data_IF_429397344092
#
_entry.id   IF_429397344092
#
_cell.length_a   1.000
_cell.length_b   1.000
_cell.length_c   1.000
_cell.angle_alpha   90.00
_cell.angle_beta   90.00
_cell.angle_gamma   90.00
#
_symmetry.space_group_name_H-M   'P 1'
#
loop_
_entity.id
_entity.type
_entity.pdbx_description
1 polymer ?
#
# COMPACT_ATOMS: atom_id res chain seq x y z
N UNK A 1 -39.12 -29.80 13.40
CA UNK A 1 -37.91 -30.59 11.92
C UNK A 1 -37.83 -29.15 10.85
N UNK A 2 -38.33 -28.02 10.72
CA UNK A 2 -38.46 -27.42 9.29
C UNK A 2 -37.06 -26.47 9.71
N UNK A 3 -36.16 -26.70 11.00
CA UNK A 3 -35.10 -25.87 11.12
C UNK A 3 -33.79 -26.38 11.88
N UNK A 4 -34.02 -27.97 11.52
CA UNK A 4 -33.32 -28.81 12.53
C UNK A 4 -31.68 -28.92 11.56
N UNK A 5 -30.98 -28.44 12.11
CA UNK A 5 -28.94 -28.97 11.94
C UNK A 5 -28.16 -29.52 11.78
N UNK A 6 -27.59 -30.31 11.31
CA UNK A 6 -26.47 -31.19 11.84
C UNK A 6 -25.29 -30.72 12.42
N UNK A 7 -25.39 -31.55 13.73
CA UNK A 7 -24.48 -31.30 14.66
C UNK A 7 -23.11 -31.38 14.32
N UNK A 8 -22.14 -32.59 13.65
CA UNK A 8 -21.07 -32.59 13.07
C UNK A 8 -20.61 -31.82 11.96
N UNK A 9 -21.73 -31.51 11.55
CA UNK A 9 -21.31 -29.95 10.75
C UNK A 9 -20.99 -28.93 11.01
N UNK A 10 -21.97 -28.43 12.04
CA UNK A 10 -21.45 -27.46 13.03
C UNK A 10 -20.79 -26.89 13.71
N UNK A 11 -20.21 -28.45 14.43
CA UNK A 11 -19.15 -28.46 15.43
C UNK A 11 -18.26 -28.35 14.54
N UNK A 12 -17.72 -28.68 13.72
CA UNK A 12 -16.16 -28.48 12.89
C UNK A 12 -16.09 -27.39 12.13
N UNK A 13 -17.27 -26.87 11.65
CA UNK A 13 -17.02 -25.46 11.57
C UNK A 13 -16.82 -24.09 12.64
N UNK A 14 -17.72 -24.47 13.78
CA UNK A 14 -17.54 -23.84 14.80
C UNK A 14 -15.55 -23.76 15.55
N UNK A 15 -15.75 -25.02 15.19
CA UNK A 15 -14.01 -24.94 16.03
C UNK A 15 -12.99 -24.24 14.58
N UNK A 16 -13.32 -24.50 13.64
CA UNK A 16 -12.53 -23.41 12.84
C UNK A 16 -12.61 -21.63 13.02
N UNK A 17 -13.92 -21.26 12.98
CA UNK A 17 -14.32 -19.62 13.78
C UNK A 17 -13.96 -19.21 14.91
N UNK A 18 -14.04 -20.48 15.46
CA UNK A 18 -12.91 -20.34 17.16
C UNK A 18 -11.34 -20.17 16.63
N UNK A 19 -10.60 -20.87 16.40
CA UNK A 19 -9.56 -20.99 15.73
C UNK A 19 -9.26 -19.42 14.80
N UNK A 20 -9.78 -19.11 14.23
CA UNK A 20 -9.60 -17.95 13.44
C UNK A 20 -9.99 -16.76 14.20
N UNK A 21 -10.52 -16.69 15.30
CA UNK A 21 -11.10 -16.01 16.50
C UNK A 21 -10.21 -15.71 17.12
N UNK A 22 -9.50 -17.10 17.40
CA UNK A 22 -8.42 -17.02 18.07
C UNK A 22 -6.98 -16.08 17.36
N UNK A 23 -6.52 -16.59 16.47
CA UNK A 23 -5.52 -16.16 15.60
C UNK A 23 -5.52 -14.29 15.41
N UNK A 24 -6.89 -13.84 14.98
CA UNK A 24 -7.34 -12.59 14.71
C UNK A 24 -7.11 -11.71 16.04
N UNK A 25 -7.62 -12.42 17.53
CA UNK A 25 -7.09 -11.84 18.68
C UNK A 25 -5.50 -11.47 19.28
N UNK A 26 -4.90 -12.75 19.34
CA UNK A 26 -3.53 -12.79 19.49
C UNK A 26 -2.52 -12.81 18.87
N UNK A 27 -2.51 -12.75 17.51
CA UNK A 27 -1.76 -12.53 16.09
C UNK A 27 -2.57 -12.04 15.37
N UNK A 28 -2.82 -10.40 15.04
CA UNK A 28 -3.64 -9.63 14.68
C UNK A 28 -2.61 -9.30 13.40
N UNK A 29 -1.87 -9.03 13.23
CA UNK A 29 -0.64 -8.58 12.75
C UNK A 29 -0.62 -9.76 11.77
N UNK A 30 -0.01 -10.77 12.07
CA UNK A 30 0.19 -12.15 11.22
C UNK A 30 -1.16 -12.35 10.48
N UNK A 31 -2.03 -12.49 11.51
CA UNK A 31 -3.38 -12.91 10.56
C UNK A 31 -4.33 -12.10 9.36
N UNK A 32 -3.87 -10.63 9.40
CA UNK A 32 -4.39 -9.89 8.62
C UNK A 32 -3.40 -9.73 7.43
N UNK A 33 -2.25 -9.76 7.35
CA UNK A 33 -1.14 -10.42 6.26
C UNK A 33 -1.47 -11.25 5.37
N UNK A 34 -1.55 -12.49 5.92
CA UNK A 34 -2.24 -13.60 5.70
C UNK A 34 -3.57 -13.71 4.48
N UNK A 35 -4.62 -12.75 5.16
CA UNK A 35 -5.86 -12.38 4.65
C UNK A 35 -5.42 -11.50 3.63
N UNK A 36 -4.84 -10.41 3.63
CA UNK A 36 -4.79 -9.42 2.63
C UNK A 36 -3.68 -10.29 1.63
N UNK A 37 -2.59 -10.79 1.23
CA UNK A 37 -2.18 -11.72 0.32
C UNK A 37 -3.57 -13.33 -0.12
N UNK A 38 -3.59 -13.30 0.23
CA UNK A 38 -5.02 -14.03 0.20
C UNK A 38 -5.61 -13.18 -1.24
N UNK A 39 -6.54 -12.43 -0.37
CA UNK A 39 -7.50 -11.50 -0.77
C UNK A 39 -7.78 -9.92 -0.09
N UNK A 40 -7.20 -8.90 -1.18
CA UNK A 40 -6.45 -7.59 -0.51
C UNK A 40 -8.65 -6.89 -0.41
N UNK A 41 -9.15 -7.21 0.37
CA UNK A 41 -10.32 -6.56 0.47
C UNK A 41 -10.40 -5.80 1.47
N UNK A 42 -10.97 -4.36 1.39
CA UNK A 42 -11.65 -3.16 1.41
C UNK A 42 -11.68 -3.38 3.31
N UNK A 43 -12.74 -4.27 3.45
CA UNK A 43 -13.47 -4.42 4.59
C UNK A 43 -12.12 -4.84 5.72
N UNK A 44 -11.32 -5.60 4.93
CA UNK A 44 -9.61 -6.26 6.05
C UNK A 44 -8.89 -4.94 6.54
N UNK A 45 -8.65 -4.00 5.37
CA UNK A 45 -8.50 -2.42 5.69
C UNK A 45 -9.06 -1.81 6.62
N UNK A 46 -10.30 -2.14 6.77
CA UNK A 46 -11.29 -1.16 7.88
C UNK A 46 -11.22 -1.57 8.93
N UNK A 47 -11.05 -3.31 9.00
CA UNK A 47 -10.64 -3.80 10.24
C UNK A 47 -9.44 -3.46 10.84
N UNK A 48 -8.39 -3.67 10.06
CA UNK A 48 -6.80 -3.46 10.40
C UNK A 48 -7.26 -1.71 11.27
N UNK A 49 -7.69 -1.07 10.45
CA UNK A 49 -7.57 0.22 11.03
C UNK A 49 -8.32 0.86 11.94
N UNK A 50 -9.47 -0.19 12.13
CA UNK A 50 -10.43 -0.06 13.29
C UNK A 50 -9.65 -0.98 15.03
N UNK A 51 -8.90 -1.77 14.90
CA UNK A 51 -8.05 -2.10 15.37
C UNK A 51 -6.62 -1.39 15.97
N UNK A 52 -6.45 -0.42 15.05
CA UNK A 52 -5.42 0.52 15.75
C UNK A 52 -4.40 0.01 15.42
N UNK A 53 -4.32 -1.17 13.95
CA UNK A 53 -2.73 -1.56 13.46
C UNK A 53 -2.71 -0.61 12.14
N UNK A 54 -1.03 -0.30 12.39
CA UNK A 54 -0.55 0.78 11.38
C UNK A 54 -0.20 -0.15 9.97
N UNK A 55 -0.89 0.13 8.99
CA UNK A 55 -0.94 -0.35 7.89
C UNK A 55 0.14 0.69 7.17
N UNK A 56 1.94 0.47 6.26
CA UNK A 56 2.24 1.29 6.19
C UNK A 56 2.20 0.94 4.38
N UNK A 57 3.09 1.84 3.72
CA UNK A 57 3.11 1.50 2.16
C UNK A 57 4.08 0.79 2.18
N UNK A 58 4.19 0.02 0.91
CA UNK A 58 5.73 -0.50 0.01
C UNK A 58 6.91 0.49 0.88
N UNK A 59 7.60 0.18 0.81
CA UNK A 59 9.04 0.13 1.13
C UNK A 59 10.56 -0.57 0.95
N UNK A 60 11.03 -0.35 -0.50
CA UNK A 60 12.02 -1.18 -1.02
C UNK A 60 12.91 -1.85 0.37
N UNK A 61 12.79 -0.57 1.05
CA UNK A 61 14.03 -1.76 2.60
C UNK A 61 13.16 -2.80 3.09
N UNK A 62 11.64 -2.73 3.65
CA UNK A 62 10.65 -3.37 4.67
C UNK A 62 9.61 -4.43 3.70
N UNK A 63 9.53 -3.66 2.45
CA UNK A 63 8.07 -4.95 2.17
C UNK A 63 9.10 -6.13 1.62
N UNK A 64 8.42 -7.13 1.56
CA UNK A 64 8.62 -8.16 0.98
C UNK A 64 7.34 -8.15 -0.58
N UNK A 65 7.43 -10.05 -1.24
CA UNK A 65 6.41 -9.41 -2.25
C UNK A 65 4.96 -9.71 -2.48
N UNK A 66 4.62 -10.11 -0.58
CA UNK A 66 3.49 -9.78 -0.22
C UNK A 66 3.14 -8.61 0.96
N UNK A 67 2.45 -9.32 1.39
CA UNK A 67 1.86 -8.04 2.69
C UNK A 67 2.63 -9.01 3.88
N UNK A 68 3.41 -8.33 4.65
CA UNK A 68 4.35 -9.02 5.83
C UNK A 68 4.17 -8.12 6.89
N UNK A 69 4.18 -8.44 8.14
CA UNK A 69 4.38 -7.99 9.61
C UNK A 69 5.23 -8.14 9.79
N UNK A 70 6.00 -6.51 9.97
CA UNK A 70 7.28 -6.86 11.17
C UNK A 70 7.54 -5.72 12.11
N UNK A 71 7.83 -5.59 13.13
CA UNK A 71 8.20 -4.70 13.93
C UNK A 71 6.77 -3.66 14.67
N UNK A 72 5.75 -4.34 14.90
CA UNK A 72 4.25 -4.03 15.02
C UNK A 72 3.33 -3.14 13.94
N UNK A 73 4.18 -2.97 12.90
CA UNK A 73 3.10 -2.77 11.50
C UNK A 73 3.37 -3.98 10.44
N UNK A 74 2.30 -3.23 9.60
CA UNK A 74 1.89 -4.38 8.44
C UNK A 74 2.67 -3.33 7.17
N UNK A 75 3.85 -3.91 6.05
CA UNK A 75 4.02 -3.14 5.15
C UNK A 75 2.80 -4.01 4.24
N UNK A 76 2.52 -2.86 2.79
CA UNK A 76 2.10 -3.22 1.46
C UNK A 76 3.40 -3.88 1.29
N UNK A 77 3.11 -5.16 0.37
CA UNK A 77 3.86 -5.70 -0.19
C UNK A 77 4.52 -5.18 -1.75
N UNK A 78 5.74 -5.14 -2.31
CA UNK A 78 5.98 -4.79 -3.65
C UNK A 78 5.36 -5.41 -4.76
N UNK A 79 4.47 -6.62 -4.66
CA UNK A 79 3.94 -7.43 -5.53
C UNK A 79 2.65 -6.95 -5.75
N UNK A 80 2.07 -5.75 -5.15
CA UNK A 80 0.79 -4.86 -4.87
C UNK A 80 0.83 -3.71 -5.74
N UNK A 81 1.79 -3.33 -5.82
CA UNK A 81 2.29 -2.42 -6.90
C UNK A 81 1.51 -2.45 -8.41
N UNK A 82 0.84 -2.06 -9.10
CA UNK A 82 0.20 -2.48 -10.16
C UNK A 82 0.87 -1.61 -11.31
N UNK A 83 1.56 -2.85 -12.25
CA UNK A 83 2.35 -2.73 -13.51
C UNK A 83 3.98 -2.94 -13.04
N UNK A 84 4.34 -3.24 -11.65
CA UNK A 84 5.41 -3.52 -11.11
C UNK A 84 5.89 -4.53 -11.71
N UNK A 85 6.80 -4.68 -12.53
CA UNK A 85 7.40 -6.08 -13.16
C UNK A 85 7.81 -6.94 -11.60
N UNK A 86 7.58 -8.65 -12.50
CA UNK A 86 7.46 -9.23 -11.16
C UNK A 86 9.20 -9.40 -10.68
N UNK A 87 9.80 -10.08 -11.72
CA UNK A 87 11.27 -10.26 -11.51
C UNK A 87 12.38 -9.16 -10.89
N UNK A 88 11.69 -7.74 -11.14
CA UNK A 88 12.35 -6.23 -10.49
C UNK A 88 11.81 -6.93 -9.00
N UNK A 89 10.83 -7.34 -8.81
CA UNK A 89 10.61 -7.24 -7.56
C UNK A 89 11.07 -8.51 -6.64
N UNK A 90 10.96 -9.68 -7.45
CA UNK A 90 12.26 -10.95 -7.14
C UNK A 90 13.63 -10.15 -6.83
N UNK A 91 14.47 -9.58 -7.48
CA UNK A 91 15.52 -9.26 -7.47
C UNK A 91 15.78 -7.60 -6.46
N UNK A 92 15.07 -6.89 -6.43
CA UNK A 92 14.91 -6.07 -5.27
C UNK A 92 14.98 -6.74 -3.65
N UNK A 93 13.86 -8.21 -3.64
CA UNK A 93 14.33 -8.69 -2.33
C UNK A 93 15.66 -9.60 -1.88
N UNK A 94 15.85 -9.79 -3.57
CA UNK A 94 16.79 -10.60 -2.94
C UNK A 94 18.53 -9.83 -3.06
N UNK A 95 18.47 -8.95 -3.60
CA UNK A 95 19.37 -8.04 -3.62
C UNK A 95 19.66 -7.48 -2.15
N UNK A 96 18.73 -6.66 -1.70
CA UNK A 96 18.34 -6.47 -0.22
C UNK A 96 18.73 -7.97 0.93
N UNK A 97 17.97 -8.88 0.72
CA UNK A 97 18.80 -9.90 1.83
C UNK A 97 20.25 -10.67 1.27
N UNK A 98 20.48 -10.39 -0.20
CA UNK A 98 22.06 -10.71 0.35
C UNK A 98 22.99 -9.69 0.61
N UNK A 99 22.73 -8.15 0.09
CA UNK A 99 23.80 -6.83 0.90
C UNK A 99 23.39 -6.29 1.75
N UNK A 100 22.21 -6.32 2.36
CA UNK A 100 21.58 -5.37 3.57
C UNK A 100 20.71 -4.43 2.43
N UNK A 101 19.98 -3.23 3.40
CA UNK A 101 19.07 -2.21 3.17
C UNK A 101 19.70 -1.32 1.98
N UNK A 102 18.97 -0.77 1.50
CA UNK A 102 19.29 0.31 0.67
C UNK A 102 19.82 1.91 1.28
N UNK A 103 21.16 2.29 1.15
CA UNK A 103 20.85 3.42 1.92
C UNK A 103 20.83 4.93 1.19
N UNK A 104 20.41 4.74 0.30
CA UNK A 104 20.29 6.12 -0.74
C UNK A 104 19.29 5.42 -2.04
N UNK A 105 18.98 6.71 -2.61
CA UNK A 105 18.46 5.90 -4.07
C UNK A 105 20.25 5.39 -5.33
N UNK A 106 21.19 6.35 -5.26
CA UNK A 106 22.11 6.15 -5.27
C UNK A 106 22.80 4.46 -5.44
N UNK A 107 22.51 4.51 -3.87
CA UNK A 107 22.96 2.64 -3.65
C UNK A 107 21.82 1.71 -4.43
N UNK A 108 20.67 1.95 -4.23
CA UNK A 108 19.78 1.36 -4.87
C UNK A 108 19.82 1.17 -6.32
N UNK A 109 20.14 2.03 -7.18
CA UNK A 109 20.45 2.69 -8.54
C UNK A 109 21.78 1.61 -8.90
N UNK A 110 22.83 1.79 -8.75
CA UNK A 110 23.35 1.38 -8.80
C UNK A 110 23.75 -0.64 -8.35
N UNK A 111 23.04 -0.91 -7.20
CA UNK A 111 23.24 -2.22 -6.81
C UNK A 111 21.71 -3.12 -7.92
N UNK A 112 20.84 -2.22 -8.43
CA UNK A 112 19.81 -2.67 -9.20
C UNK A 112 20.36 -2.53 -10.62
N UNK A 113 21.61 -2.40 -11.16
CA UNK A 113 22.25 -2.29 -12.67
C UNK A 113 22.51 -3.36 -13.06
N UNK A 114 22.01 -3.24 -14.12
CA UNK A 114 22.16 -4.92 -15.06
C UNK A 114 20.96 -5.42 -14.60
N UNK A 115 19.97 -5.27 -13.64
CA UNK A 115 18.83 -5.67 -13.73
C UNK A 115 17.30 -5.44 -14.69
N UNK A 116 16.42 -6.26 -14.70
CA UNK A 116 15.18 -5.98 -15.73
C UNK A 116 14.41 -4.79 -15.00
N UNK A 117 14.84 -3.92 -14.47
CA UNK A 117 14.31 -2.49 -13.64
C UNK A 117 14.30 -1.44 -14.82
N UNK A 118 13.45 -0.80 -15.18
CA UNK A 118 12.80 -0.22 -16.36
C UNK A 118 12.53 1.63 -15.57
N UNK A 119 12.10 2.46 -16.56
CA UNK A 119 11.64 4.01 -16.30
C UNK A 119 10.35 3.41 -15.53
N UNK A 120 9.51 3.04 -15.99
CA UNK A 120 7.89 2.45 -16.04
C UNK A 120 8.03 1.93 -14.43
N UNK A 121 9.32 0.89 -14.20
CA UNK A 121 9.36 0.46 -13.01
C UNK A 121 9.52 1.28 -11.83
N UNK A 122 10.54 2.10 -11.54
CA UNK A 122 10.88 3.23 -10.86
C UNK A 122 9.67 4.28 -10.71
N UNK A 123 8.84 4.71 -11.85
CA UNK A 123 7.49 5.79 -11.56
C UNK A 123 6.16 4.88 -10.73
N UNK A 124 6.36 3.61 -11.20
CA UNK A 124 5.11 3.06 -10.24
C UNK A 124 5.87 2.59 -9.01
N UNK A 125 7.28 2.57 -8.60
CA UNK A 125 7.79 2.36 -7.26
C UNK A 125 7.50 3.79 -6.38
N UNK A 126 7.61 5.10 -7.09
CA UNK A 126 7.40 6.11 -6.88
C UNK A 126 5.87 6.41 -6.75
N UNK A 127 5.38 6.25 -7.29
CA UNK A 127 3.67 6.55 -7.11
C UNK A 127 3.47 5.90 -6.04
N UNK A 128 3.72 4.67 -5.68
CA UNK A 128 3.46 3.73 -4.30
C UNK A 128 3.93 4.02 -3.32
N UNK A 129 5.24 4.59 -2.67
CA UNK A 129 5.47 5.66 -2.37
C UNK A 129 7.15 4.83 -1.79
N UNK A 130 7.62 3.73 -2.39
CA UNK A 130 8.46 2.58 -2.40
C UNK A 130 9.72 3.03 -2.04
N UNK A 131 10.34 4.68 -2.61
CA UNK A 131 11.20 5.22 -2.78
C UNK A 131 11.10 6.50 -1.18
N UNK A 132 9.77 6.58 -1.19
CA UNK A 132 9.96 8.13 -0.15
C UNK A 132 10.99 8.35 0.72
N UNK A 133 11.31 6.78 1.80
CA UNK A 133 12.03 7.34 2.40
C UNK A 133 13.89 8.04 2.42
N UNK A 134 14.11 7.91 0.68
CA UNK A 134 15.22 8.22 -0.02
C UNK A 134 15.53 9.78 0.28
N UNK A 135 14.54 10.43 0.91
CA UNK A 135 14.15 12.29 0.67
C UNK A 135 13.92 12.82 -0.38
N UNK A 136 13.83 12.42 -1.65
CA UNK A 136 13.20 12.94 -2.97
C UNK A 136 11.62 12.99 -3.04
N UNK A 137 11.00 14.13 -2.87
CA UNK A 137 9.56 14.14 -3.35
C UNK A 137 9.33 13.19 -4.70
N UNK A 138 8.06 12.69 -4.61
CA UNK A 138 7.86 11.73 -5.59
C UNK A 138 7.60 12.64 -7.28
N UNK A 139 7.40 13.89 -7.12
CA UNK A 139 7.61 14.44 -8.24
C UNK A 139 8.83 14.49 -9.26
N UNK A 140 9.93 14.48 -8.28
CA UNK A 140 11.20 14.50 -8.54
C UNK A 140 11.72 12.92 -9.09
N UNK A 141 11.33 12.19 -8.42
CA UNK A 141 11.74 10.91 -8.92
C UNK A 141 10.70 10.28 -10.07
N UNK A 142 9.64 10.93 -10.10
CA UNK A 142 9.23 10.71 -11.28
C UNK A 142 9.40 11.14 -12.49
N UNK A 143 9.63 12.62 -12.37
CA UNK A 143 10.29 13.12 -13.53
C UNK A 143 11.34 12.98 -14.19
N UNK A 144 12.41 12.40 -13.16
CA UNK A 144 13.66 12.24 -13.56
C UNK A 144 14.34 10.39 -13.73
N UNK A 145 13.00 9.70 -13.88
CA UNK A 145 13.08 8.24 -14.13
C UNK A 145 13.80 7.69 -15.12
N UNK A 146 13.56 7.94 -16.09
CA UNK A 146 14.23 8.03 -17.44
C UNK A 146 15.97 8.03 -17.32
N UNK A 147 16.24 9.70 -16.76
CA UNK A 147 17.21 10.06 -16.36
C UNK A 147 18.35 9.36 -15.40
N UNK A 148 17.51 8.55 -14.13
CA UNK A 148 18.37 7.68 -13.33
C UNK A 148 18.41 6.34 -13.84
N UNK A 149 17.23 5.92 -14.78
CA UNK A 149 18.01 4.87 -15.59
C UNK A 149 18.98 4.64 -16.30
N UNK A 150 18.96 5.41 -17.55
CA UNK A 150 19.79 5.79 -18.52
C UNK A 150 21.24 6.13 -17.51
N UNK A 151 21.25 6.67 -16.16
CA UNK A 151 22.48 7.27 -15.59
C UNK A 151 23.47 5.67 -14.90
N UNK A 152 21.84 4.87 -14.58
CA UNK A 152 22.68 3.02 -14.08
C UNK A 152 23.08 2.78 -15.02
N UNK A 153 22.72 2.83 -16.34
CA UNK A 153 23.47 1.82 -17.60
C UNK A 153 24.50 2.22 -17.74
N UNK A 154 24.99 3.89 -18.17
CA UNK A 154 26.27 3.97 -18.29
C UNK A 154 27.52 3.83 -17.09
N UNK A 155 26.76 3.60 -16.28
CA UNK A 155 27.53 2.75 -14.61
C UNK A 155 28.14 4.14 -13.67
N UNK A 156 28.11 3.57 -12.40
CA UNK A 156 28.44 4.05 -11.04
C UNK A 156 29.02 5.59 -11.47
N UNK A 157 29.91 6.15 -12.55
CA UNK A 157 30.37 7.23 -12.50
C UNK A 157 29.42 8.30 -12.38
N UNK A 158 28.24 8.31 -13.55
CA UNK A 158 27.41 8.85 -14.30
C UNK A 158 26.10 9.40 -13.04
N UNK A 159 25.89 8.02 -11.89
CA UNK A 159 24.73 8.81 -11.01
C UNK A 159 25.37 9.15 -10.19
N UNK A 160 26.72 9.22 -9.64
CA UNK A 160 27.01 10.64 -8.75
C UNK A 160 27.20 12.05 -9.28
N UNK A 161 26.73 12.46 -11.11
CA UNK A 161 26.60 13.49 -11.46
C UNK A 161 25.58 13.81 -11.96
N UNK A 162 24.55 12.41 -12.01
CA UNK A 162 23.02 13.11 -12.50
C UNK A 162 22.21 14.14 -11.62
N UNK A 163 22.22 15.07 -11.65
CA UNK A 163 21.31 16.07 -10.58
C UNK A 163 20.07 15.66 -10.73
N UNK A 164 19.43 15.44 -9.58
CA UNK A 164 17.81 15.30 -9.92
C UNK A 164 17.54 16.73 -10.13
N UNK A 165 16.94 17.16 -10.52
CA UNK A 165 15.58 18.59 -10.77
C UNK A 165 15.27 18.63 -9.62
N UNK A 166 15.30 19.72 -8.89
CA UNK A 166 14.45 19.88 -8.11
C UNK A 166 12.98 20.53 -8.17
N UNK A 167 12.38 19.89 -8.19
CA UNK A 167 10.50 20.22 -8.17
C UNK A 167 9.91 20.17 -7.17
N UNK A 168 9.39 21.43 -7.65
CA UNK A 168 7.76 20.96 -6.22
C UNK A 168 6.93 20.00 -6.22
N UNK A 169 6.79 19.65 -4.57
CA UNK A 169 5.84 18.16 -4.82
C UNK A 169 3.88 18.19 -5.11
N UNK A 170 4.29 17.38 -6.08
CA UNK A 170 2.86 16.60 -6.75
C UNK A 170 1.24 17.49 -5.54
N UNK A 171 0.43 18.08 -6.16
CA UNK A 171 -0.61 17.97 -4.77
C UNK A 171 -1.05 16.67 -4.24
N UNK A 172 -1.77 17.14 -2.67
CA UNK A 172 -2.14 16.24 -2.47
C UNK A 172 -3.38 15.10 -2.88
N UNK A 173 -4.01 15.81 -3.86
CA UNK A 173 -4.96 14.94 -4.65
C UNK A 173 -4.70 14.06 -5.34
N UNK A 174 -3.62 15.19 -6.67
CA UNK A 174 -2.73 13.91 -7.52
C UNK A 174 -2.02 13.04 -6.94
N UNK A 175 -1.44 12.93 -5.46
CA UNK A 175 -0.39 12.07 -4.78
C UNK A 175 -1.56 10.89 -4.68
N UNK A 176 -2.39 10.62 -4.21
CA UNK A 176 -3.90 10.07 -3.75
C UNK A 176 -4.21 9.48 -5.00
N UNK A 177 -4.41 10.20 -5.54
CA UNK A 177 -5.38 9.23 -6.85
C UNK A 177 -3.53 8.21 -7.48
N UNK A 178 -2.61 8.70 -7.78
CA UNK A 178 -1.80 7.98 -8.68
C UNK A 178 -1.20 6.94 -7.26
N UNK A 179 -1.50 7.25 -5.90
CA UNK A 179 -1.15 5.94 -4.95
C UNK A 179 -2.77 4.72 -5.08
N UNK A 180 -3.44 5.88 -5.28
CA UNK A 180 -5.29 4.74 -5.75
C UNK A 180 -5.00 3.96 -6.72
N UNK A 181 -4.16 4.32 -7.63
CA UNK A 181 -4.11 3.90 -8.85
C UNK A 181 -3.11 2.59 -8.86
N UNK A 182 -1.75 2.75 -8.16
CA UNK A 182 -0.95 1.74 -8.24
C UNK A 182 -1.47 1.06 -7.20
N UNK A 183 -1.75 0.99 -5.62
CA UNK A 183 -2.22 -0.09 -4.79
C UNK A 183 -3.75 -0.33 -5.01
N UNK A 184 -4.51 0.59 -5.17
CA UNK A 184 -5.93 0.36 -5.42
C UNK A 184 -6.75 0.49 -4.19
N UNK A 185 -6.04 0.92 -3.42
CA UNK A 185 -6.30 1.90 -1.97
C UNK A 185 -5.48 3.45 -1.77
N UNK A 186 -5.59 4.09 -0.80
CA UNK A 186 -5.08 5.10 -0.47
C UNK A 186 -4.26 4.60 1.08
N UNK A 187 -3.12 4.90 1.49
CA UNK A 187 -2.26 4.90 2.81
C UNK A 187 -2.18 5.94 3.38
N UNK A 188 -1.50 6.73 2.62
CA UNK A 188 -1.30 8.48 2.94
C UNK A 188 -2.76 9.22 3.77
N UNK A 189 -3.78 8.51 3.05
CA UNK A 189 -4.82 9.05 4.54
C UNK A 189 -6.31 8.93 3.46
N UNK A 190 -7.12 9.77 3.81
CA UNK A 190 -8.27 10.00 2.70
C UNK A 190 -8.20 11.43 2.03
N UNK A 191 -8.73 12.12 1.22
CA UNK A 191 -8.85 13.51 0.95
C UNK A 191 -9.90 14.30 1.90
N UNK A 192 -10.83 13.78 2.39
CA UNK A 192 -11.67 14.22 3.35
C UNK A 192 -10.91 13.91 4.54
N UNK A 193 -9.91 13.36 5.06
CA UNK A 193 -9.33 13.23 6.37
C UNK A 193 -9.07 14.70 6.88
N UNK A 194 -8.46 15.91 5.84
CA UNK A 194 -8.39 16.93 6.18
C UNK A 194 -10.12 17.95 6.86
N UNK A 195 -11.24 17.45 6.50
CA UNK A 195 -12.30 17.90 6.60
C UNK A 195 -13.04 16.86 7.94
N UNK A 196 -12.28 15.80 8.41
CA UNK A 196 -12.86 15.15 9.17
C UNK A 196 -13.34 15.54 11.08
N UNK A 197 -12.82 16.43 11.30
CA UNK A 197 -13.44 17.02 12.40
C UNK A 197 -14.27 17.96 12.49
N UNK A 198 -14.80 18.72 10.96
CA UNK A 198 -15.68 19.83 10.54
C UNK A 198 -16.95 18.19 10.48
N UNK A 199 -16.70 17.27 9.41
CA UNK A 199 -17.77 16.44 9.49
C UNK A 199 -18.03 16.17 10.58
N UNK A 200 -17.67 15.64 11.59
CA UNK A 200 -17.76 15.26 13.28
C UNK A 200 -18.34 15.95 13.82
N UNK A 201 -18.03 17.72 13.56
CA UNK A 201 -18.67 18.31 14.51
C UNK A 201 -19.86 18.94 13.70
N UNK A 202 -20.19 19.07 12.69
CA UNK A 202 -21.26 19.36 11.60
C UNK A 202 -22.65 18.30 12.41
N UNK A 203 -21.66 16.44 12.69
CA UNK A 203 -23.12 15.69 13.23
C UNK A 203 -23.24 14.65 11.88
N UNK A 204 -22.81 14.46 10.65
CA UNK A 204 -22.70 13.95 9.53
C UNK A 204 -22.42 12.81 9.87
N UNK A 205 -23.07 11.61 9.54
CA UNK A 205 -22.99 9.96 9.27
C UNK A 205 -22.04 9.28 8.89
N UNK A 206 -21.55 8.60 9.22
CA UNK A 206 -20.38 7.76 8.52
C UNK A 206 -21.37 6.38 7.90
N UNK A 207 -20.98 6.06 6.87
CA UNK A 207 -21.35 4.96 5.89
C UNK A 207 -21.29 3.48 6.52
N UNK A 208 -20.82 3.49 7.59
CA UNK A 208 -21.11 1.92 8.19
C UNK A 208 -22.38 2.35 9.16
N UNK A 209 -22.48 3.78 9.48
CA UNK A 209 -23.40 3.30 10.51
C UNK A 209 -24.82 3.48 9.80
N UNK A 210 -24.94 3.54 8.77
CA UNK A 210 -26.47 3.52 7.89
C UNK A 210 -27.08 2.07 8.34
N UNK A 211 -28.72 2.71 8.40
CA UNK A 211 -29.68 1.88 8.98
C UNK A 211 -30.85 2.35 7.52
N UNK A 212 -31.84 1.14 7.68
CA UNK A 212 -32.83 1.07 6.42
C UNK A 212 -33.81 2.54 6.81
N UNK A 213 -34.11 2.82 6.25
CA UNK A 213 -35.41 3.54 6.29
C UNK A 213 -35.40 5.13 7.43
N UNK A 214 -33.52 5.46 7.20
CA UNK A 214 -33.38 6.56 8.00
C UNK A 214 -32.88 7.56 6.64
N UNK A 215 -33.17 9.12 6.96
CA UNK A 215 -32.57 10.32 6.54
C UNK A 215 -31.74 10.73 6.90
N UNK A 216 -30.37 10.86 6.44
CA UNK A 216 -29.58 11.26 7.15
C UNK A 216 -28.87 12.17 6.18
N UNK A 217 -27.57 12.89 7.22
CA UNK A 217 -26.65 13.89 6.32
C UNK A 217 -25.47 13.19 6.50
N UNK A 218 -24.81 12.95 4.61
CA UNK A 218 -23.87 12.36 4.84
C UNK A 218 -22.50 13.33 4.12
N UNK A 219 -21.36 13.32 4.31
CA UNK A 219 -20.20 13.78 3.56
C UNK A 219 -19.68 12.32 2.99
N UNK A 220 -19.21 12.65 1.72
CA UNK A 220 -19.33 11.56 0.32
C UNK A 220 -18.17 12.20 -0.41
N UNK A 221 -17.49 11.65 -1.19
CA UNK A 221 -16.54 11.62 -2.25
C UNK A 221 -17.16 10.86 -3.56
N UNK A 222 -17.71 12.05 -4.27
CA UNK A 222 -17.99 11.68 -5.92
C UNK A 222 -17.07 10.88 -6.19
N UNK A 223 -16.82 9.89 -6.87
CA UNK A 223 -16.02 8.71 -7.62
C UNK A 223 -15.96 8.76 -8.83
N UNK A 224 -17.28 8.66 -9.38
CA UNK A 224 -17.80 9.10 -10.69
C UNK A 224 -19.11 9.80 -10.77
N UNK A 225 -19.57 10.11 -12.25
CA UNK A 225 -21.06 10.01 -12.45
C UNK A 225 -20.97 9.71 -13.71
N UNK A 226 -22.52 8.70 -13.28
CA UNK A 226 -23.00 8.69 -14.10
C UNK A 226 -24.23 9.21 -15.12
N UNK A 227 -24.02 9.52 -16.40
CA UNK A 227 -24.63 10.17 -16.96
C UNK A 227 -25.44 9.09 -18.19
N UNK A 228 -26.86 8.99 -17.84
CA UNK A 228 -27.71 8.17 -19.06
C UNK A 228 -27.74 8.91 -20.15
#
# INVERSE_FOLDING_TARGET
ANYGFNKSHAVAYSKLAFEMAYLKIYFPLEFFSVLLNYDTKNSYLQDIKNKGIKLLGPDINHAERGFISDKGVIYVGLGKIKGLNRKVIDEIVKERNSHGLFSGLTDFLQRMAGSDIGESDIVQLTYAGSLDHFGYNRQELKTNAASLITAMEFGGSLLSETKISAIGEMSLLDRLAHEKEVLGFTISGHPIDSLRKEIVKKGYTQINDLKADQIVKMAVMIDSIRTT
#
